data_IF_460299811793
#
_entry.id   IF_460299811793
#
_cell.length_a   1.000
_cell.length_b   1.000
_cell.length_c   1.000
_cell.angle_alpha   90.00
_cell.angle_beta   90.00
_cell.angle_gamma   90.00
#
_symmetry.space_group_name_H-M   'P 1'
#
loop_
_entity.id
_entity.type
_entity.pdbx_description
1 polymer ?
#
# COMPACT_ATOMS: atom_id res chain seq x y z
N UNK A 1 -15.75 -17.58 -24.47
CA UNK A 1 -16.45 -18.49 -23.58
C UNK A 1 -16.11 -19.74 -23.33
N UNK A 2 -16.32 -20.40 -22.27
CA UNK A 2 -15.80 -21.85 -21.78
C UNK A 2 -16.24 -22.72 -22.88
N UNK A 3 -15.40 -24.08 -23.51
CA UNK A 3 -15.63 -25.00 -24.28
C UNK A 3 -16.99 -25.83 -23.60
N UNK A 4 -17.41 -25.87 -22.74
CA UNK A 4 -18.35 -26.20 -21.93
C UNK A 4 -19.44 -25.57 -21.45
N UNK A 5 -19.58 -24.83 -21.61
CA UNK A 5 -20.64 -23.51 -21.25
C UNK A 5 -22.01 -23.80 -21.30
N UNK A 6 -22.17 -24.51 -22.37
CA UNK A 6 -23.32 -24.81 -22.50
C UNK A 6 -23.88 -26.93 -22.31
N UNK A 7 -23.20 -27.39 -21.48
CA UNK A 7 -23.06 -28.14 -21.43
C UNK A 7 -24.16 -28.85 -19.89
N UNK A 8 -25.45 -29.41 -20.40
CA UNK A 8 -26.22 -30.20 -19.46
C UNK A 8 -25.93 -30.50 -17.79
N UNK A 9 -26.53 -29.83 -16.77
CA UNK A 9 -25.97 -29.64 -15.44
C UNK A 9 -25.71 -31.25 -15.17
N UNK A 10 -26.91 -32.59 -16.18
CA UNK A 10 -26.67 -34.01 -15.22
C UNK A 10 -25.06 -34.56 -16.09
N UNK A 11 -25.18 -33.87 -17.13
CA UNK A 11 -23.85 -34.75 -17.78
C UNK A 11 -22.06 -34.55 -17.18
N UNK A 12 -22.50 -32.63 -16.84
CA UNK A 12 -21.29 -32.27 -15.98
C UNK A 12 -21.05 -32.96 -14.69
N UNK A 13 -22.13 -33.47 -14.03
CA UNK A 13 -22.14 -33.92 -13.06
C UNK A 13 -21.90 -35.55 -13.18
N UNK A 14 -22.58 -36.38 -14.67
CA UNK A 14 -21.79 -37.18 -14.86
C UNK A 14 -20.16 -37.51 -14.64
N UNK A 15 -19.63 -37.11 -15.95
CA UNK A 15 -18.04 -36.43 -15.78
C UNK A 15 -17.52 -36.36 -14.36
N UNK A 16 -18.26 -35.40 -13.77
CA UNK A 16 -17.07 -35.17 -12.25
C UNK A 16 -17.35 -36.59 -11.63
N UNK A 17 -18.58 -37.18 -11.33
CA UNK A 17 -18.41 -38.62 -10.69
C UNK A 17 -17.44 -39.52 -11.43
N UNK A 18 -17.09 -39.84 -12.64
CA UNK A 18 -16.36 -40.63 -13.08
C UNK A 18 -14.91 -40.04 -13.15
N UNK A 19 -14.54 -39.01 -12.36
CA UNK A 19 -13.08 -38.69 -12.02
C UNK A 19 -12.80 -37.45 -13.26
N UNK A 20 -13.14 -37.42 -14.30
CA UNK A 20 -12.91 -36.48 -14.53
C UNK A 20 -12.25 -35.06 -14.22
N UNK A 21 -11.01 -34.75 -14.32
CA UNK A 21 -10.89 -33.25 -14.35
C UNK A 21 -11.40 -31.83 -14.72
N UNK A 22 -11.88 -31.02 -13.51
CA UNK A 22 -12.85 -29.99 -13.99
C UNK A 22 -12.66 -28.80 -13.61
N UNK A 23 -12.80 -27.22 -13.63
CA UNK A 23 -12.91 -26.38 -13.31
C UNK A 23 -13.94 -25.63 -12.58
N UNK A 24 -14.40 -25.28 -12.12
CA UNK A 24 -15.66 -24.05 -11.67
C UNK A 24 -15.31 -23.34 -12.44
N UNK A 25 -16.20 -22.98 -13.26
CA UNK A 25 -16.58 -21.28 -13.79
C UNK A 25 -17.77 -20.31 -13.09
N UNK A 26 -17.38 -19.42 -13.09
CA UNK A 26 -19.12 -18.37 -13.45
C UNK A 26 -19.47 -18.17 -14.65
N UNK A 27 -20.58 -18.54 -14.90
CA UNK A 27 -21.33 -18.14 -16.17
C UNK A 27 -21.37 -16.72 -15.81
N UNK A 28 -20.77 -15.56 -17.04
CA UNK A 28 -21.51 -14.74 -17.17
C UNK A 28 -22.87 -14.71 -17.85
N UNK A 29 -23.71 -13.52 -17.39
CA UNK A 29 -24.79 -13.15 -17.74
C UNK A 29 -25.26 -11.99 -18.21
N UNK A 30 -23.64 -11.13 -18.18
CA UNK A 30 -23.39 -9.55 -18.62
C UNK A 30 -23.77 -9.29 -19.89
N UNK A 31 -24.03 -7.88 -20.30
CA UNK A 31 -23.69 -7.50 -21.82
C UNK A 31 -22.85 -6.38 -21.38
N UNK A 32 -21.86 -6.32 -22.10
CA UNK A 32 -20.81 -5.43 -22.75
C UNK A 32 -21.29 -3.70 -23.03
N UNK A 33 -22.66 -3.66 -23.57
CA UNK A 33 -23.50 -2.85 -23.96
C UNK A 33 -23.82 -2.13 -23.04
N UNK A 34 -24.07 -2.75 -21.83
CA UNK A 34 -24.60 -2.18 -20.67
C UNK A 34 -23.53 -1.66 -19.88
N UNK A 35 -24.34 -0.38 -19.11
CA UNK A 35 -22.83 0.33 -18.28
C UNK A 35 -23.57 0.09 -16.70
N UNK A 36 -22.44 -0.54 -16.12
CA UNK A 36 -22.30 -0.34 -14.27
C UNK A 36 -22.14 1.04 -14.09
N UNK A 37 -22.92 1.51 -13.34
CA UNK A 37 -22.67 3.42 -12.86
C UNK A 37 -22.04 2.97 -11.36
N UNK A 38 -20.62 2.80 -11.03
CA UNK A 38 -20.51 2.56 -9.66
C UNK A 38 -19.73 3.76 -9.52
N UNK A 39 -19.00 4.05 -8.57
CA UNK A 39 -18.50 4.65 -7.21
C UNK A 39 -17.32 4.14 -6.43
N UNK A 40 -16.36 5.00 -7.02
CA UNK A 40 -15.09 4.74 -6.37
C UNK A 40 -14.53 6.01 -5.35
N UNK A 41 -13.98 5.36 -4.32
CA UNK A 41 -14.38 6.44 -3.03
C UNK A 41 -13.24 7.44 -3.52
N UNK A 42 -12.25 7.02 -4.02
CA UNK A 42 -11.03 8.00 -4.67
C UNK A 42 -11.34 8.61 -5.65
N UNK A 43 -11.83 7.91 -7.02
CA UNK A 43 -11.67 8.17 -8.07
C UNK A 43 -13.50 9.08 -8.51
N UNK A 44 -14.50 8.76 -7.92
CA UNK A 44 -15.61 9.40 -8.03
C UNK A 44 -16.22 8.57 -9.25
N UNK A 45 -17.13 8.78 -9.74
CA UNK A 45 -18.46 7.96 -10.80
C UNK A 45 -17.47 7.68 -11.75
N UNK A 46 -17.49 6.27 -12.10
CA UNK A 46 -16.95 5.52 -13.25
C UNK A 46 -18.15 4.42 -13.80
N UNK A 47 -17.75 5.30 -15.17
CA UNK A 47 -18.76 3.83 -16.09
C UNK A 47 -18.10 2.71 -16.52
N UNK A 48 -18.75 1.83 -16.19
CA UNK A 48 -17.64 0.28 -17.02
C UNK A 48 -18.71 -0.63 -17.74
N UNK A 49 -18.30 -1.13 -18.76
CA UNK A 49 -19.41 -2.27 -19.12
C UNK A 49 -19.44 -3.35 -18.02
N UNK A 50 -20.48 -4.33 -18.43
CA UNK A 50 -20.60 -5.40 -17.54
C UNK A 50 -19.89 -6.60 -18.09
N UNK A 51 -19.67 -7.68 -17.26
CA UNK A 51 -18.78 -8.57 -17.33
C UNK A 51 -19.41 -9.44 -18.60
N UNK A 52 -18.81 -9.81 -19.76
CA UNK A 52 -19.25 -10.85 -20.16
C UNK A 52 -18.60 -12.38 -20.63
N UNK A 53 -17.53 -11.89 -19.35
CA UNK A 53 -16.47 -13.43 -19.68
C UNK A 53 -16.93 -14.21 -18.54
N UNK A 54 -16.81 -15.61 -19.24
CA UNK A 54 -16.87 -16.92 -18.09
C UNK A 54 -15.18 -17.00 -17.40
N UNK A 55 -15.03 -16.62 -16.17
CA UNK A 55 -13.90 -16.78 -15.25
C UNK A 55 -14.19 -18.17 -14.29
N UNK A 56 -12.56 -18.76 -14.20
CA UNK A 56 -12.41 -19.68 -12.99
C UNK A 56 -12.50 -19.18 -11.83
N UNK A 57 -13.83 -19.92 -10.71
CA UNK A 57 -13.90 -20.01 -9.28
C UNK A 57 -13.09 -20.89 -8.80
N UNK A 58 -12.87 -21.81 -9.35
CA UNK A 58 -11.72 -22.63 -8.19
C UNK A 58 -11.15 -23.64 -9.47
N UNK A 59 -10.32 -23.66 -9.51
CA UNK A 59 -9.07 -24.57 -10.44
C UNK A 59 -8.94 -25.78 -10.31
N UNK A 60 -8.80 -26.63 -10.90
CA UNK A 60 -8.73 -28.17 -10.76
C UNK A 60 -7.97 -28.89 -9.69
N UNK A 61 -7.63 -28.00 -8.88
CA UNK A 61 -6.89 -28.58 -7.69
C UNK A 61 -7.72 -28.43 -6.30
N UNK A 62 -8.75 -27.93 -6.65
CA UNK A 62 -9.74 -26.72 -5.92
C UNK A 62 -9.64 -25.43 -5.10
N UNK A 63 -8.24 -25.07 -5.26
CA UNK A 63 -8.21 -23.64 -4.90
C UNK A 63 -8.53 -23.29 -5.34
N UNK A 64 -9.02 -21.57 -5.19
CA UNK A 64 -10.05 -20.83 -5.75
C UNK A 64 -9.02 -19.50 -6.45
N UNK A 65 -9.77 -19.29 -7.40
CA UNK A 65 -8.73 -18.22 -7.87
C UNK A 65 -9.30 -16.55 -7.43
N UNK A 66 -8.09 -15.56 -7.41
CA UNK A 66 -8.04 -14.45 -6.41
C UNK A 66 -9.86 -13.92 -6.82
N UNK A 67 -10.20 -13.65 -7.66
CA UNK A 67 -12.04 -12.56 -7.96
C UNK A 67 -12.73 -14.04 -6.88
N UNK A 68 -12.37 -15.01 -6.63
CA UNK A 68 -13.78 -16.38 -6.32
C UNK A 68 -13.20 -15.50 -4.36
N UNK A 69 -12.07 -16.20 -3.88
CA UNK A 69 -11.61 -16.11 -2.78
C UNK A 69 -11.33 -14.41 -1.96
N UNK A 70 -11.52 -13.01 -2.79
CA UNK A 70 -11.55 -11.67 -2.74
C UNK A 70 -13.10 -11.55 -2.31
N UNK A 71 -14.39 -12.33 -3.24
CA UNK A 71 -15.18 -11.98 -2.70
C UNK A 71 -15.54 -12.88 -1.58
N UNK A 72 -15.60 -13.54 -1.71
CA UNK A 72 -16.05 -14.71 -0.27
C UNK A 72 -15.39 -13.94 1.04
N UNK A 73 -13.65 -13.88 1.08
CA UNK A 73 -12.81 -13.62 2.16
C UNK A 73 -13.77 -12.40 2.90
N UNK A 74 -13.94 -11.22 1.73
CA UNK A 74 -14.35 -9.52 2.23
C UNK A 74 -15.81 -9.92 2.68
N UNK A 75 -16.51 -10.90 2.23
CA UNK A 75 -17.90 -10.90 3.02
C UNK A 75 -17.74 -11.31 4.05
N UNK A 76 -17.29 -12.49 4.84
CA UNK A 76 -16.75 -13.20 5.85
C UNK A 76 -16.03 -12.95 6.70
N UNK A 77 -15.31 -11.47 6.41
CA UNK A 77 -14.45 -10.57 7.07
C UNK A 77 -14.78 -9.86 7.63
N UNK A 78 -16.24 -9.39 6.84
CA UNK A 78 -17.21 -8.02 6.90
C UNK A 78 -16.07 -6.77 6.79
N UNK A 79 -15.29 -6.81 5.21
CA UNK A 79 -14.51 -5.77 4.72
C UNK A 79 -16.08 -4.53 4.32
N UNK A 80 -15.30 -3.40 4.78
CA UNK A 80 -16.54 -2.36 4.29
C UNK A 80 -15.93 -1.56 2.80
N UNK A 81 -14.38 -1.50 3.47
CA UNK A 81 -13.97 -0.74 2.15
C UNK A 81 -12.72 -1.52 1.18
N UNK A 82 -12.54 -1.31 0.39
CA UNK A 82 -11.54 -2.38 -0.49
C UNK A 82 -10.71 -1.74 -1.17
N UNK A 83 -9.16 -1.25 -0.51
CA UNK A 83 -8.56 -0.75 -0.73
C UNK A 83 -7.51 -1.21 -1.26
N UNK A 84 -7.33 -0.82 -3.04
CA UNK A 84 -6.14 -1.60 -4.15
C UNK A 84 -5.33 -0.64 -5.09
N UNK A 85 -4.67 -0.65 -5.60
CA UNK A 85 -4.02 -0.28 -6.91
C UNK A 85 -4.96 -0.74 -8.03
N UNK A 86 -5.08 0.72 -8.81
CA UNK A 86 -5.35 1.16 -10.03
C UNK A 86 -5.57 -0.33 -11.32
N UNK A 87 -4.44 -0.88 -10.80
CA UNK A 87 -4.20 -1.95 -11.88
C UNK A 87 -5.60 -3.24 -11.70
N UNK A 88 -6.07 -2.90 -10.57
CA UNK A 88 -7.74 -4.03 -10.42
C UNK A 88 -9.05 -3.26 -10.78
N UNK A 89 -8.44 -2.12 -11.74
CA UNK A 89 -10.09 -1.33 -11.66
C UNK A 89 -10.79 -2.19 -12.82
N UNK A 90 -10.34 -2.43 -13.65
CA UNK A 90 -10.98 -3.17 -14.78
C UNK A 90 -11.47 -4.50 -14.85
N UNK A 91 -11.21 -5.17 -13.46
CA UNK A 91 -11.98 -6.62 -12.82
C UNK A 91 -13.46 -6.11 -12.10
N UNK A 92 -13.00 -4.90 -11.82
CA UNK A 92 -14.42 -4.59 -11.01
C UNK A 92 -15.68 -5.15 -11.56
N UNK A 93 -15.99 -4.85 -12.50
CA UNK A 93 -17.28 -5.35 -13.27
C UNK A 93 -17.45 -6.69 -12.52
N UNK A 94 -16.38 -8.03 -12.55
CA UNK A 94 -16.69 -8.66 -12.27
C UNK A 94 -17.00 -9.56 -10.85
N UNK A 95 -16.22 -8.51 -10.20
CA UNK A 95 -16.56 -8.45 -8.29
C UNK A 95 -18.19 -8.13 -8.04
N UNK A 96 -18.29 -6.86 -8.59
CA UNK A 96 -19.46 -6.72 -8.41
C UNK A 96 -20.65 -7.73 -9.02
N UNK A 97 -20.71 -8.46 -10.21
CA UNK A 97 -21.10 -9.59 -10.37
C UNK A 97 -21.14 -11.21 -9.49
N UNK A 98 -19.93 -10.73 -9.15
CA UNK A 98 -19.83 -12.25 -8.28
C UNK A 98 -21.17 -12.12 -6.71
N UNK A 99 -20.45 -10.42 -6.39
CA UNK A 99 -21.54 -9.76 -5.31
C UNK A 99 -23.17 -10.11 -5.37
N UNK A 100 -23.54 -9.86 -6.19
CA UNK A 100 -24.70 -9.69 -7.37
C UNK A 100 -25.04 -11.28 -6.96
N UNK A 101 -24.50 -12.18 -7.67
CA UNK A 101 -25.11 -13.59 -7.85
C UNK A 101 -24.68 -14.73 -6.37
N UNK A 102 -23.98 -14.02 -5.61
CA UNK A 102 -23.98 -14.52 -4.33
C UNK A 102 -25.08 -14.29 -3.00
N UNK A 103 -26.26 -13.07 -3.78
CA UNK A 103 -26.76 -12.50 -2.65
C UNK A 103 -26.19 -11.54 -1.51
N UNK A 104 -25.23 -11.14 -2.23
CA UNK A 104 -24.05 -10.38 -1.24
C UNK A 104 -24.15 -8.84 -1.19
N UNK A 105 -24.12 -8.29 -0.39
CA UNK A 105 -23.82 -6.65 -0.57
C UNK A 105 -22.45 -6.26 -0.56
N UNK A 106 -21.96 -5.32 -1.81
CA UNK A 106 -20.96 -5.53 -2.36
C UNK A 106 -19.92 -3.98 -1.31
N UNK A 107 -18.96 -4.13 -1.23
CA UNK A 107 -18.37 -3.41 -0.39
C UNK A 107 -17.77 -1.86 -1.02
N UNK A 108 -17.29 -0.55 -0.55
CA UNK A 108 -17.09 0.53 -1.45
C UNK A 108 -15.60 0.00 -2.05
N UNK A 109 -15.36 0.33 -2.88
CA UNK A 109 -13.77 0.55 -3.66
C UNK A 109 -12.81 1.84 -3.73
N UNK A 110 -11.89 1.39 -3.57
CA UNK A 110 -10.79 2.62 -3.28
C UNK A 110 -9.73 2.41 -4.22
N UNK A 111 -9.48 2.73 -5.74
CA UNK A 111 -8.67 2.15 -6.36
C UNK A 111 -7.31 2.92 -6.39
N UNK A 112 -6.44 3.48 -5.40
CA UNK A 112 -5.53 4.12 -5.34
C UNK A 112 -4.42 4.13 -6.88
N UNK A 113 -3.90 4.96 -6.93
CA UNK A 113 -2.82 5.42 -8.31
C UNK A 113 -1.70 4.95 -7.33
N UNK A 114 -0.77 4.50 -8.51
CA UNK A 114 0.28 3.98 -8.35
C UNK A 114 1.47 4.95 -7.79
N UNK A 115 2.62 4.25 -7.01
CA UNK A 115 3.93 5.05 -6.91
C UNK A 115 4.61 5.11 -8.47
N UNK A 116 4.79 6.12 -8.68
CA UNK A 116 5.53 6.74 -10.12
C UNK A 116 7.65 7.21 -9.51
N UNK A 117 8.09 6.72 -10.39
CA UNK A 117 9.35 7.00 -10.13
C UNK A 117 9.69 7.82 -12.20
N UNK A 118 10.67 8.96 -11.32
CA UNK A 118 11.13 9.94 -12.97
C UNK A 118 12.39 8.95 -13.50
N UNK A 119 11.75 9.06 -14.83
CA UNK A 119 12.78 8.03 -15.83
C UNK A 119 12.57 8.96 -16.80
N UNK A 120 14.14 9.43 -17.20
CA UNK A 120 14.75 10.17 -18.33
C UNK A 120 13.60 11.35 -18.30
N UNK A 121 12.83 11.77 -19.41
CA UNK A 121 12.09 13.01 -19.58
C UNK A 121 10.72 12.45 -19.15
N UNK A 122 10.56 11.62 -18.69
CA UNK A 122 8.57 10.73 -18.46
C UNK A 122 8.75 10.25 -16.82
N UNK A 123 8.13 9.04 -16.45
CA UNK A 123 7.87 8.44 -15.57
C UNK A 123 7.12 7.47 -15.59
N UNK A 124 8.00 6.56 -14.55
CA UNK A 124 7.24 4.91 -14.81
C UNK A 124 6.62 4.56 -13.37
N UNK A 125 6.06 3.50 -13.44
CA UNK A 125 5.57 2.31 -11.95
C UNK A 125 6.72 2.31 -11.15
N UNK A 126 7.06 2.31 -10.13
CA UNK A 126 7.51 1.77 -9.21
C UNK A 126 7.46 0.03 -9.20
N UNK A 127 9.05 -0.55 -9.70
CA UNK A 127 9.07 -1.55 -9.92
C UNK A 127 9.55 -2.75 -8.88
N UNK A 128 8.99 -3.85 -8.02
CA UNK A 128 9.92 -4.29 -6.89
C UNK A 128 11.21 -5.46 -7.59
N UNK A 129 11.15 -5.13 -8.79
CA UNK A 129 12.42 -6.14 -9.81
C UNK A 129 13.65 -5.01 -9.84
N UNK A 130 13.08 -3.22 -10.21
CA UNK A 130 13.84 -2.17 -10.54
C UNK A 130 14.79 -1.49 -9.27
N UNK A 131 13.40 -1.24 -8.58
CA UNK A 131 13.32 -0.23 -7.24
C UNK A 131 13.66 -0.83 -5.64
N UNK A 132 14.72 -0.90 -5.13
CA UNK A 132 14.69 -1.46 -4.03
C UNK A 132 13.94 -0.61 -2.86
N UNK A 133 13.85 0.25 -2.95
CA UNK A 133 12.39 1.27 -2.24
C UNK A 133 11.46 1.33 -2.14
N UNK A 134 11.01 0.05 -3.48
CA UNK A 134 9.77 -0.71 -2.67
C UNK A 134 9.09 -1.53 -1.95
N UNK A 135 10.55 -2.20 -1.61
CA UNK A 135 11.14 -3.32 -0.35
C UNK A 135 11.19 -2.32 1.34
N UNK A 136 10.29 -2.73 1.75
CA UNK A 136 9.84 -2.24 3.25
C UNK A 136 11.16 -2.17 4.23
N UNK A 137 12.67 -3.84 3.48
CA UNK A 137 13.66 -3.43 4.05
C UNK A 137 14.75 -2.75 4.12
N UNK A 138 14.34 -2.36 2.47
CA UNK A 138 15.38 -1.21 2.56
C UNK A 138 15.50 0.08 3.00
N UNK A 139 14.10 0.40 4.09
CA UNK A 139 14.13 1.72 4.79
C UNK A 139 15.06 1.34 6.30
N UNK A 140 14.72 -0.08 6.55
CA UNK A 140 15.19 -0.47 8.15
C UNK A 140 16.62 -0.64 7.84
N UNK A 141 17.00 -1.24 6.57
CA UNK A 141 18.57 -1.65 6.21
C UNK A 141 19.30 -0.22 6.07
N UNK A 142 18.92 1.17 5.32
CA UNK A 142 19.42 2.11 5.31
C UNK A 142 18.82 2.88 6.49
N UNK A 143 18.71 2.52 7.41
CA UNK A 143 18.42 3.50 8.86
C UNK A 143 17.32 4.60 8.98
N UNK A 144 16.62 4.58 7.86
CA UNK A 144 15.38 5.71 7.82
C UNK A 144 14.49 5.07 9.23
N UNK A 145 14.13 6.48 9.70
CA UNK A 145 12.80 6.35 11.19
C UNK A 145 11.86 5.88 10.49
N UNK A 146 11.21 4.86 11.00
CA UNK A 146 9.36 4.49 10.26
C UNK A 146 8.89 5.97 10.71
N UNK A 147 8.95 6.84 11.42
CA UNK A 147 8.12 7.61 11.35
C UNK A 147 8.06 8.80 9.79
N UNK A 148 9.51 8.49 9.38
CA UNK A 148 9.71 9.62 8.45
C UNK A 148 9.18 9.24 7.47
N UNK A 149 9.31 7.60 7.29
CA UNK A 149 8.31 6.80 6.00
C UNK A 149 7.21 7.14 6.03
N UNK A 150 6.40 7.27 7.18
CA UNK A 150 4.94 7.28 7.31
C UNK A 150 4.69 8.84 7.01
N UNK A 151 5.42 9.95 7.39
CA UNK A 151 5.04 11.40 7.33
C UNK A 151 5.53 11.00 5.67
N UNK A 152 6.09 10.86 5.26
CA UNK A 152 6.30 11.12 3.49
C UNK A 152 5.60 10.25 3.04
N UNK A 153 4.97 8.99 2.92
CA UNK A 153 3.89 8.65 2.30
C UNK A 153 2.46 8.99 2.52
N UNK A 154 2.12 9.37 3.50
CA UNK A 154 1.34 10.62 3.73
C UNK A 154 1.21 11.77 2.74
N UNK A 155 2.32 12.28 2.61
CA UNK A 155 2.73 13.64 1.39
C UNK A 155 2.16 13.16 0.02
N UNK A 156 2.47 11.88 0.28
CA UNK A 156 2.10 11.32 -1.41
C UNK A 156 0.44 10.85 -1.33
N UNK A 157 0.05 10.60 -0.22
CA UNK A 157 -1.50 10.03 -0.12
C UNK A 157 -2.32 11.09 -0.10
N UNK A 158 -2.14 12.16 0.35
CA UNK A 158 -3.18 12.61 0.88
C UNK A 158 -2.75 14.32 0.59
N UNK A 159 -3.57 15.19 -0.46
CA UNK A 159 -3.35 16.37 -1.00
C UNK A 159 -2.88 17.36 0.10
N UNK A 160 -3.22 17.49 1.08
CA UNK A 160 -3.71 18.44 2.73
C UNK A 160 -2.67 18.31 3.50
N UNK A 161 -2.19 17.11 3.63
CA UNK A 161 -1.07 16.70 4.90
C UNK A 161 -0.14 17.51 4.89
N UNK A 162 0.54 17.84 3.56
CA UNK A 162 1.62 18.96 4.00
C UNK A 162 1.28 20.43 4.97
N UNK A 163 0.20 20.72 4.05
CA UNK A 163 -0.09 22.25 4.83
C UNK A 163 -0.70 21.87 6.16
N UNK A 164 -1.76 20.86 6.57
CA UNK A 164 -2.11 20.45 7.93
C UNK A 164 -0.65 20.11 9.07
N UNK A 165 0.64 19.67 8.24
CA UNK A 165 1.93 19.17 9.39
C UNK A 165 2.65 20.79 9.12
N UNK A 166 2.39 21.41 8.42
CA UNK A 166 2.96 22.66 8.76
C UNK A 166 1.86 23.55 9.64
N UNK A 167 0.94 23.58 9.81
CA UNK A 167 0.23 24.07 10.93
C UNK A 167 0.15 23.41 12.19
N UNK A 168 0.72 22.05 12.16
CA UNK A 168 0.55 20.86 13.54
C UNK A 168 2.13 20.57 13.43
N UNK A 169 2.82 21.09 13.99
CA UNK A 169 4.17 20.81 13.58
C UNK A 169 4.69 19.39 14.56
N UNK A 170 4.20 19.75 16.09
CA UNK A 170 4.48 18.76 16.97
C UNK A 170 3.14 17.70 17.12
N UNK A 171 1.96 17.79 16.45
CA UNK A 171 1.10 16.73 16.23
C UNK A 171 1.44 15.44 15.77
N UNK A 172 1.01 14.21 16.46
CA UNK A 172 0.81 12.77 16.42
C UNK A 172 -0.17 12.72 15.06
N UNK A 173 0.98 11.91 14.03
CA UNK A 173 0.23 11.88 12.54
C UNK A 173 -0.68 11.25 12.32
N UNK A 174 -1.15 10.76 13.87
CA UNK A 174 -3.13 10.10 13.83
C UNK A 174 -4.12 10.81 13.66
N UNK A 175 -3.72 11.93 15.07
CA UNK A 175 -4.21 13.37 14.51
C UNK A 175 -4.52 13.77 12.94
N UNK A 176 -4.14 13.41 11.98
CA UNK A 176 -4.57 14.26 10.62
C UNK A 176 -5.66 13.47 10.41
N UNK A 177 -6.61 14.20 9.84
CA UNK A 177 -8.00 13.97 9.59
C UNK A 177 -7.77 13.50 7.93
N UNK A 178 -7.49 12.33 7.85
CA UNK A 178 -7.23 11.89 6.69
C UNK A 178 -8.50 11.21 5.83
N UNK A 179 -9.09 11.56 4.61
CA UNK A 179 -9.61 11.81 3.82
C UNK A 179 -9.72 10.98 2.60
N UNK A 180 -10.78 9.87 2.05
CA UNK A 180 -10.31 9.37 0.61
C UNK A 180 -10.62 10.18 -0.35
N UNK A 181 -11.06 11.21 -0.63
CA UNK A 181 -11.42 12.18 -1.58
C UNK A 181 -10.53 13.23 -1.65
N UNK A 182 -9.32 12.94 -0.70
CA UNK A 182 -8.31 14.11 -1.25
C UNK A 182 -6.55 13.57 -1.81
N UNK A 183 -6.87 11.67 -1.67
CA UNK A 183 -6.19 11.02 -2.40
C UNK A 183 -6.17 11.50 -3.66
N UNK A 184 -5.11 11.29 -4.57
CA UNK A 184 -4.53 11.64 -5.86
C UNK A 184 -4.99 10.51 -6.64
N UNK A 185 -5.52 11.16 -7.81
CA UNK A 185 -6.14 9.97 -8.46
C UNK A 185 -5.29 9.82 -9.82
N UNK A 186 -4.15 10.63 -9.83
CA UNK A 186 -3.12 10.42 -11.08
C UNK A 186 -1.34 9.85 -10.05
N UNK A 187 -0.43 9.35 -10.57
CA UNK A 187 0.55 8.26 -9.79
C UNK A 187 1.32 9.80 -9.39
N UNK A 188 1.52 9.09 -7.70
CA UNK A 188 2.70 9.78 -7.17
C UNK A 188 3.73 10.16 -7.55
N UNK A 189 4.32 10.99 -7.78
CA UNK A 189 6.26 10.77 -8.14
C UNK A 189 6.85 10.32 -6.33
N UNK A 190 7.61 9.31 -6.47
CA UNK A 190 8.27 8.94 -5.26
C UNK A 190 9.79 9.24 -5.20
N UNK A 191 10.02 10.07 -4.67
CA UNK A 191 11.75 10.81 -4.41
C UNK A 191 12.34 10.45 -3.49
N UNK A 192 13.11 9.98 -3.28
CA UNK A 192 14.16 9.56 -2.14
C UNK A 192 14.87 11.34 -1.69
N UNK A 193 15.64 11.98 -2.30
CA UNK A 193 15.73 13.09 -1.83
C UNK A 193 14.64 14.45 -1.12
N UNK A 194 13.49 14.29 -1.58
CA UNK A 194 12.38 14.44 -0.09
C UNK A 194 12.09 13.65 0.89
N UNK A 195 11.76 12.69 0.98
CA UNK A 195 11.83 11.57 2.17
C UNK A 195 12.92 11.86 2.82
N UNK A 196 14.20 12.25 2.54
CA UNK A 196 15.49 12.60 3.34
C UNK A 196 15.26 14.02 3.89
N UNK A 197 14.46 14.65 3.24
CA UNK A 197 14.32 15.80 3.54
C UNK A 197 12.94 16.03 4.67
N UNK A 198 11.87 14.95 4.62
CA UNK A 198 10.98 14.91 5.51
C UNK A 198 11.92 14.12 6.65
N UNK A 199 12.38 13.42 6.32
CA UNK A 199 13.59 12.48 7.72
C UNK A 199 14.28 13.68 8.77
N UNK A 200 15.02 14.39 8.04
CA UNK A 200 16.02 15.66 9.09
C UNK A 200 15.01 16.50 9.74
N UNK A 201 13.40 16.70 9.10
CA UNK A 201 12.78 17.47 10.33
C UNK A 201 12.11 16.40 10.87
N UNK A 202 11.54 15.32 10.71
CA UNK A 202 11.63 14.22 11.57
C UNK A 202 12.07 14.46 13.01
N UNK A 203 13.31 13.83 12.51
CA UNK A 203 14.69 13.16 13.21
C UNK A 203 15.36 14.70 14.26
N UNK A 204 15.20 15.76 13.66
CA UNK A 204 14.89 17.48 14.45
C UNK A 204 14.30 17.34 15.62
N UNK A 205 12.90 17.10 15.74
CA UNK A 205 12.04 17.39 16.10
C UNK A 205 11.55 16.25 17.47
N UNK A 206 12.97 15.32 17.45
CA UNK A 206 13.15 13.98 18.48
C UNK A 206 14.09 14.02 19.68
N UNK A 207 13.83 14.10 20.86
CA UNK A 207 15.13 14.39 21.86
C UNK A 207 16.24 13.72 21.67
N UNK A 208 17.31 13.95 22.56
CA UNK A 208 18.69 13.43 22.28
C UNK A 208 18.83 11.92 22.42
N UNK A 209 17.39 11.97 23.51
CA UNK A 209 17.67 10.24 24.10
C UNK A 209 16.75 9.65 23.26
N UNK A 210 15.74 9.99 22.22
CA UNK A 210 14.98 8.91 21.56
C UNK A 210 16.07 8.50 19.97
N UNK A 211 16.70 9.60 19.86
CA UNK A 211 17.49 9.50 18.98
C UNK A 211 18.41 8.31 18.95
N UNK A 212 19.22 8.61 20.03
CA UNK A 212 20.49 7.59 20.71
C UNK A 212 19.56 5.85 20.44
N UNK A 213 18.60 5.75 21.75
CA UNK A 213 17.66 4.88 22.09
C UNK A 213 17.31 4.04 20.31
N UNK A 214 17.26 4.90 19.30
CA UNK A 214 16.62 4.62 17.81
C UNK A 214 17.53 4.25 17.07
N UNK A 215 18.75 4.62 17.21
CA UNK A 215 20.15 4.36 16.61
C UNK A 215 20.75 3.78 17.20
N UNK A 216 20.94 3.02 18.58
CA UNK A 216 21.24 1.75 18.82
C UNK A 216 20.85 0.31 18.60
N UNK A 217 19.03 0.75 18.76
CA UNK A 217 18.41 -0.37 18.17
C UNK A 217 18.51 -0.40 16.67
N UNK A 218 19.12 0.28 15.02
CA UNK A 218 19.25 0.00 14.12
C UNK A 218 20.68 -0.58 14.35
N UNK A 219 21.67 0.08 14.98
CA UNK A 219 22.97 -0.23 14.85
C UNK A 219 23.18 -1.39 15.17
N UNK A 220 22.39 -1.94 16.15
CA UNK A 220 22.93 -3.37 17.00
C UNK A 220 22.50 -4.62 15.82
N UNK A 221 21.10 -4.23 14.92
CA UNK A 221 21.22 -5.42 13.83
C UNK A 221 21.98 -4.97 12.62
N UNK A 222 22.40 -4.02 12.05
CA UNK A 222 22.73 -3.53 11.00
C UNK A 222 24.38 -3.08 11.13
N UNK A 223 24.62 -2.43 12.50
CA UNK A 223 26.13 -1.86 12.36
C UNK A 223 26.55 -2.23 14.14
N UNK A 224 26.81 -3.59 14.24
CA UNK A 224 27.26 -3.84 15.45
C UNK A 224 28.84 -3.35 15.92
N UNK A 225 29.55 -2.67 15.32
CA UNK A 225 30.55 -2.08 15.80
C UNK A 225 30.25 -0.65 16.29
N UNK A 226 29.33 0.04 15.74
CA UNK A 226 28.70 1.54 16.09
C UNK A 226 28.13 1.33 17.23
N UNK A 227 27.24 0.15 17.03
CA UNK A 227 26.50 -0.22 18.35
C UNK A 227 27.32 -0.08 19.68
N UNK A 228 28.15 -1.30 19.83
CA UNK A 228 29.14 -1.36 20.72
C UNK A 228 30.21 0.17 21.11
N UNK A 229 30.41 1.26 20.61
CA UNK A 229 30.79 2.42 20.45
C UNK A 229 29.91 3.16 20.89
N UNK A 230 28.79 3.07 21.19
CA UNK A 230 27.63 4.05 21.67
C UNK A 230 27.36 3.57 22.70
N UNK A 231 27.04 2.10 22.78
CA UNK A 231 26.85 1.72 23.90
C UNK A 231 28.40 1.68 25.21
N UNK A 232 29.61 1.24 25.02
CA UNK A 232 30.57 1.81 25.40
C UNK A 232 30.29 3.11 26.66
N UNK A 233 29.61 4.57 25.69
CA UNK A 233 29.95 5.53 27.30
C UNK A 233 27.89 6.21 26.65
N UNK A 234 26.93 5.42 26.96
CA UNK A 234 25.45 6.53 26.54
C UNK A 234 25.35 7.45 26.92
N UNK A 235 25.62 7.93 28.22
CA UNK A 235 25.56 9.51 28.96
C UNK A 235 26.59 10.44 27.74
N UNK A 236 27.81 9.93 27.18
CA UNK A 236 28.53 10.97 26.12
C UNK A 236 28.06 10.78 25.32
N UNK A 237 27.25 9.51 24.41
CA UNK A 237 26.44 9.79 22.89
C UNK A 237 25.69 10.41 23.20
N UNK A 238 24.42 10.47 24.42
CA UNK A 238 23.31 11.42 24.23
C UNK A 238 23.75 13.30 24.55
N UNK A 239 24.79 13.02 25.43
CA UNK A 239 25.11 14.48 25.33
C UNK A 239 25.41 15.08 23.99
N UNK A 240 26.16 14.55 22.92
CA UNK A 240 26.49 14.68 21.99
C UNK A 240 25.57 15.15 21.04
N UNK A 241 24.45 13.89 20.79
CA UNK A 241 23.06 14.13 20.65
C UNK A 241 21.94 15.30 20.49
N UNK A 242 22.35 15.25 21.80
CA UNK A 242 21.52 17.13 22.07
C UNK A 242 22.41 18.44 21.51
N UNK A 243 23.50 18.22 21.06
CA UNK A 243 24.02 19.38 20.24
C UNK A 243 23.43 19.74 19.18
N UNK A 244 22.15 21.42 19.33
CA UNK A 244 21.90 21.64 18.56
C UNK A 244 20.13 21.15 18.07
N UNK A 245 19.83 20.41 19.83
CA UNK A 245 18.27 19.79 20.03
C UNK A 245 17.51 20.62 20.46
N UNK A 246 16.28 20.78 20.50
CA UNK A 246 15.66 21.18 21.48
C UNK A 246 15.62 22.90 21.46
N UNK A 247 16.21 23.75 20.48
CA UNK A 247 16.20 25.24 20.05
C UNK A 247 14.50 25.65 19.29
N UNK A 248 14.76 26.83 19.02
CA UNK A 248 14.54 26.85 18.07
C UNK A 248 14.33 26.55 16.74
N UNK A 249 15.13 26.90 16.16
CA UNK A 249 15.84 26.12 15.26
C UNK A 249 16.58 24.70 15.33
N UNK A 250 16.08 23.55 15.59
CA UNK A 250 16.89 22.33 15.74
C UNK A 250 17.71 22.34 14.49
N UNK A 251 18.94 21.18 14.66
CA UNK A 251 19.64 21.29 13.74
C UNK A 251 19.14 20.25 12.51
N UNK A 252 19.29 20.23 11.56
CA UNK A 252 18.57 19.18 10.53
C UNK A 252 19.76 18.21 9.69
N UNK A 253 20.79 18.00 10.20
CA UNK A 253 21.59 17.08 9.79
C UNK A 253 21.94 15.52 9.80
N UNK A 254 20.68 14.87 10.77
CA UNK A 254 20.29 13.58 10.45
C UNK A 254 19.04 13.07 9.79
N UNK A 255 19.25 12.31 8.72
CA UNK A 255 18.10 12.09 7.81
C UNK A 255 18.01 10.46 8.27
N UNK A 256 18.88 9.83 8.26
CA UNK A 256 19.58 8.17 9.00
C UNK A 256 19.87 8.11 9.66
N UNK A 257 19.73 6.95 10.63
CA UNK A 257 20.41 6.32 11.77
C UNK A 257 21.91 6.35 11.22
N UNK A 258 22.23 5.92 9.91
CA UNK A 258 23.63 5.74 9.61
C UNK A 258 24.46 7.22 9.53
N UNK A 259 23.93 8.48 9.52
CA UNK A 259 24.55 9.58 9.21
C UNK A 259 24.73 10.18 10.88
N UNK A 260 24.59 9.48 11.48
CA UNK A 260 24.97 9.67 12.98
C UNK A 260 26.23 9.33 12.86
N UNK A 261 27.08 8.28 12.38
CA UNK A 261 28.35 8.00 12.39
C UNK A 261 29.51 8.82 11.92
N UNK A 262 30.60 9.18 12.55
CA UNK A 262 31.24 9.78 12.36
C UNK A 262 31.61 9.81 10.86
#
# INVERSE_FOLDING_TARGET
>A
WAKYRDLPFDEAERRIRAGEPYVLRFRSEGDPSHYLHLTDQIRGKIDMPENDQDFVLLKSDGIPTYHFAHVVDDHLMRVTHVVRGEEWLATWPIHVQLFAALGWKCPKYCHTAHLMKAEGSGKRKLSKRKDPELALSFYRENGYPSESVREYLMTLLNSNFEEWRLANPKADIDAFPFALSKMGVSGALFDLDKLRDVSKNVVAAMTAQQVYDAVCDWAREYDRPFYELLAADPAYAVRILSIGRGGKKPRKDIALWADVKP
#
